data_IF_552115052453
#
_entry.id   IF_552115052453
#
_cell.length_a   1.000
_cell.length_b   1.000
_cell.length_c   1.000
_cell.angle_alpha   90.00
_cell.angle_beta   90.00
_cell.angle_gamma   90.00
#
_symmetry.space_group_name_H-M   'P 1'
#
loop_
_entity.id
_entity.type
_entity.pdbx_description
1 polymer ?
#
# COMPACT_ATOMS: atom_id res chain seq x y z
N UNK A 1 2.79 -1.71 -5.95
CA UNK A 1 3.92 -0.29 -5.96
C UNK A 1 5.60 -1.06 -6.13
N UNK A 2 6.37 -0.99 -7.20
CA UNK A 2 7.66 -1.18 -7.12
C UNK A 2 8.33 0.06 -7.50
N UNK A 3 9.75 0.07 -7.06
CA UNK A 3 10.92 1.25 -7.21
C UNK A 3 12.13 0.37 -7.67
N UNK A 4 12.82 0.84 -8.78
CA UNK A 4 14.00 -0.11 -9.10
C UNK A 4 14.95 0.43 -8.43
N UNK A 5 15.86 -1.05 -7.71
CA UNK A 5 16.74 -1.10 -6.56
C UNK A 5 17.90 0.21 -6.40
N UNK A 6 18.26 0.72 -7.76
CA UNK A 6 19.23 1.65 -7.84
C UNK A 6 18.73 2.95 -7.16
N UNK A 7 17.21 3.20 -7.05
CA UNK A 7 16.56 4.26 -6.47
C UNK A 7 15.56 3.74 -5.46
N UNK A 8 15.89 3.10 -4.45
CA UNK A 8 15.28 2.81 -3.24
C UNK A 8 16.11 3.56 -2.40
N UNK A 9 15.67 4.09 -1.15
CA UNK A 9 15.09 4.72 -0.25
C UNK A 9 15.88 6.28 -0.48
N UNK A 10 15.39 6.57 -1.64
CA UNK A 10 15.46 7.79 -2.09
C UNK A 10 14.02 8.92 -2.33
N UNK A 11 13.22 8.38 -1.05
CA UNK A 11 11.60 9.23 -0.68
C UNK A 11 10.77 8.63 -2.02
N UNK A 12 11.02 7.85 -3.05
CA UNK A 12 10.06 7.91 -4.28
C UNK A 12 8.75 7.03 -4.06
N UNK A 13 9.03 6.14 -3.51
CA UNK A 13 7.80 5.31 -3.03
C UNK A 13 6.63 6.35 -2.69
N UNK A 14 7.35 6.69 -1.59
CA UNK A 14 6.31 7.85 -0.72
C UNK A 14 5.69 9.21 -1.39
N UNK A 15 6.88 9.64 -2.53
CA UNK A 15 6.40 10.80 -3.38
C UNK A 15 5.21 10.68 -4.42
N UNK A 16 4.91 8.89 -4.51
CA UNK A 16 4.43 8.11 -5.33
C UNK A 16 2.83 8.09 -5.06
N UNK A 17 3.57 7.24 -3.58
CA UNK A 17 1.88 7.24 -2.87
C UNK A 17 1.20 8.51 -2.59
N UNK A 18 2.05 9.75 -2.02
CA UNK A 18 1.23 10.86 -1.56
C UNK A 18 0.52 11.62 -3.07
N UNK A 19 1.50 11.63 -4.08
CA UNK A 19 0.64 11.69 -5.25
C UNK A 19 -0.48 10.96 -5.91
N UNK A 20 -0.60 10.04 -5.78
CA UNK A 20 -1.95 9.29 -5.60
C UNK A 20 -3.06 9.21 -5.31
N UNK A 21 -2.22 9.68 -3.72
CA UNK A 21 -4.04 9.53 -2.79
C UNK A 21 -4.26 11.18 -2.97
N UNK A 22 -3.43 12.06 -3.42
CA UNK A 22 -3.97 13.55 -3.71
C UNK A 22 -4.68 13.69 -4.90
N UNK A 23 -4.39 12.93 -5.97
CA UNK A 23 -4.69 13.04 -7.26
C UNK A 23 -6.23 12.58 -7.14
N UNK A 24 -6.80 11.35 -6.44
CA UNK A 24 -7.71 10.63 -6.18
C UNK A 24 -8.66 11.15 -5.24
N UNK A 25 -10.34 12.02 -5.29
CA UNK A 25 -10.98 11.89 -4.93
C UNK A 25 -11.02 10.35 -4.02
N UNK A 26 -10.90 10.03 -2.91
CA UNK A 26 -11.54 8.16 -2.48
C UNK A 26 -11.66 8.63 -1.27
N UNK A 27 -12.57 7.84 -0.21
CA UNK A 27 -12.69 7.57 1.04
C UNK A 27 -11.73 6.47 1.68
N UNK A 28 -11.30 5.33 0.70
CA UNK A 28 -10.45 4.89 1.08
C UNK A 28 -9.77 3.75 -0.15
N UNK A 29 -8.32 4.21 0.21
CA UNK A 29 -7.32 3.23 -0.17
C UNK A 29 -6.69 1.80 0.28
N UNK A 30 -6.66 1.02 -0.79
CA UNK A 30 -6.34 -0.40 -0.28
C UNK A 30 -5.53 -0.95 -1.24
N UNK A 31 -4.46 -1.95 -0.85
CA UNK A 31 -3.35 -2.50 -1.53
C UNK A 31 -3.13 -4.17 -0.84
N UNK A 32 -2.67 -5.22 -1.54
CA UNK A 32 -2.15 -6.16 -1.29
C UNK A 32 -0.65 -6.26 -0.96
N UNK A 33 -0.22 -5.68 -0.13
CA UNK A 33 1.85 -5.41 -0.09
C UNK A 33 2.25 -6.98 0.69
N UNK A 34 3.24 -7.32 -0.19
CA UNK A 34 4.28 -8.31 0.15
C UNK A 34 4.79 -8.19 1.45
N UNK A 35 5.12 -9.08 1.89
CA UNK A 35 5.86 -9.26 3.28
C UNK A 35 7.08 -7.88 3.42
N UNK A 36 8.15 -7.75 2.13
CA UNK A 36 9.03 -6.45 2.77
C UNK A 36 8.52 -5.63 2.23
N UNK A 37 6.89 -5.32 1.67
CA UNK A 37 6.32 -3.90 1.59
C UNK A 37 5.42 -3.71 2.26
N UNK A 38 5.36 -4.31 3.53
CA UNK A 38 4.31 -4.24 4.70
C UNK A 38 4.91 -3.19 5.47
N UNK A 39 5.64 -2.57 6.17
CA UNK A 39 6.42 -1.99 6.75
C UNK A 39 6.16 -0.13 6.16
N UNK A 40 6.90 -0.59 5.03
CA UNK A 40 6.43 0.85 4.36
C UNK A 40 4.98 1.44 4.20
N UNK A 41 3.92 0.73 3.56
CA UNK A 41 2.97 0.55 3.89
C UNK A 41 2.00 1.06 5.30
N UNK A 42 2.61 0.57 6.72
CA UNK A 42 2.43 0.44 7.68
C UNK A 42 2.87 2.12 8.13
N UNK A 43 4.18 2.67 7.68
CA UNK A 43 4.76 4.04 7.79
C UNK A 43 3.82 4.97 7.06
N UNK A 44 3.18 4.48 5.75
CA UNK A 44 1.86 5.39 5.18
C UNK A 44 0.79 5.16 6.10
N UNK A 45 0.19 5.04 6.55
CA UNK A 45 -0.53 4.77 7.59
C UNK A 45 -1.88 4.30 7.16
N UNK A 46 -1.35 3.03 6.77
CA UNK A 46 -2.44 1.57 5.68
C UNK A 46 -2.42 0.82 7.02
N UNK A 47 -3.60 0.29 7.53
CA UNK A 47 -3.78 -0.90 8.15
C UNK A 47 -3.70 -2.64 7.70
N UNK A 48 -3.19 -3.23 8.51
CA UNK A 48 -3.42 -4.75 8.04
C UNK A 48 -4.96 -5.35 8.74
N UNK A 49 -5.50 -5.56 7.49
CA UNK A 49 -7.17 -5.89 7.42
C UNK A 49 -7.02 -7.71 7.62
N UNK A 50 -6.27 -8.23 6.59
CA UNK A 50 -5.63 -10.06 7.03
C UNK A 50 -4.36 -10.07 6.26
N UNK A 51 -4.26 -11.43 6.31
CA UNK A 51 -3.05 -12.01 5.78
C UNK A 51 -3.90 -12.74 4.44
N UNK A 52 -2.98 -12.86 3.69
CA UNK A 52 -3.57 -14.00 2.40
C UNK A 52 -2.34 -14.78 2.03
N UNK A 53 -2.27 -15.74 1.18
CA UNK A 53 -1.44 -16.43 0.57
C UNK A 53 -1.85 -16.67 -1.06
N UNK A 54 -0.74 -16.45 -1.56
CA UNK A 54 -1.24 -16.90 -3.19
C UNK A 54 -0.57 -17.56 -3.80
N UNK A 55 -0.34 -18.06 -4.87
CA UNK A 55 -0.10 -19.17 -5.50
C UNK A 55 0.64 -18.67 -6.60
N UNK A 56 1.97 -18.23 -7.02
CA UNK A 56 2.30 -17.53 -8.04
C UNK A 56 3.57 -18.82 -8.31
N UNK A 57 3.03 -19.08 -9.87
CA UNK A 57 4.48 -19.84 -10.73
C UNK A 57 4.64 -21.33 -9.44
N UNK A 58 3.92 -21.37 -8.86
CA UNK A 58 3.90 -23.09 -8.46
C UNK A 58 4.73 -22.48 -6.77
N UNK A 59 4.71 -21.53 -6.32
CA UNK A 59 5.11 -20.79 -4.87
C UNK A 59 4.00 -20.39 -4.04
N UNK A 60 3.72 -20.46 -2.99
CA UNK A 60 2.82 -19.81 -2.04
C UNK A 60 3.63 -18.94 -1.40
N UNK A 61 3.01 -17.20 -1.74
CA UNK A 61 3.77 -16.32 -0.97
C UNK A 61 3.00 -15.61 -0.36
N UNK A 62 3.25 -15.21 0.84
CA UNK A 62 2.78 -14.63 2.10
C UNK A 62 2.13 -13.19 1.34
N UNK A 63 0.98 -12.57 1.28
CA UNK A 63 0.72 -10.87 1.26
C UNK A 63 -0.33 -10.74 2.28
N UNK A 64 -0.76 -9.09 2.40
CA UNK A 64 -1.02 -8.16 3.26
C UNK A 64 -2.73 -7.79 2.40
N UNK A 65 -3.75 -7.97 3.01
CA UNK A 65 -4.67 -6.62 2.45
C UNK A 65 -4.63 -5.56 3.73
N UNK A 66 -4.69 -4.37 2.90
CA UNK A 66 -3.94 -3.47 3.92
C UNK A 66 -5.15 -2.47 3.27
N UNK A 67 -5.51 -1.55 4.26
CA UNK A 67 -6.37 -0.37 4.05
C UNK A 67 -6.23 0.84 4.83
N UNK A 68 -6.30 1.97 4.34
CA UNK A 68 -6.40 3.34 4.78
C UNK A 68 -7.12 4.27 4.46
N UNK A 69 -7.87 4.81 5.31
CA UNK A 69 -9.04 5.66 5.12
C UNK A 69 -8.54 7.49 5.16
N UNK A 70 -9.32 8.08 4.06
CA UNK A 70 -8.70 9.18 3.83
C UNK A 70 -9.35 10.04 4.42
N UNK A 71 -8.88 10.65 5.69
CA UNK A 71 -9.84 11.51 6.58
C UNK A 71 -10.72 12.92 6.32
N UNK A 72 -9.94 13.51 5.08
CA UNK A 72 -10.53 14.29 4.39
C UNK A 72 -11.91 14.16 3.87
N UNK A 73 -12.49 12.80 3.54
CA UNK A 73 -13.68 12.40 3.02
C UNK A 73 -14.15 11.16 4.07
N UNK A 74 -13.97 11.52 5.38
CA UNK A 74 -14.41 10.52 6.08
C UNK A 74 -16.32 10.51 6.50
N UNK A 75 -16.90 11.74 6.24
CA UNK A 75 -18.15 12.13 6.20
C UNK A 75 -18.59 12.75 5.05
N UNK A 76 -18.06 12.28 3.54
CA UNK A 76 -18.70 12.23 2.24
C UNK A 76 -19.64 11.64 2.02
N UNK A 77 -21.02 11.77 2.43
CA UNK A 77 -21.38 10.87 2.02
C UNK A 77 -22.05 10.17 0.84
#
# INVERSE_FOLDING_TARGET
MFVHKDFQNQTIASKLISYLEKSIQSRKFSTFASVTAKPFFIACSYEVIRTNIVNLRGQQLKNYYMEKINENNKYAI
#
